data_IF_213693098211
#
_entry.id   IF_213693098211
#
_cell.length_a   1.000
_cell.length_b   1.000
_cell.length_c   1.000
_cell.angle_alpha   90.00
_cell.angle_beta   90.00
_cell.angle_gamma   90.00
#
_symmetry.space_group_name_H-M   'P 1'
#
loop_
_entity.id
_entity.type
_entity.pdbx_description
1 polymer ?
#
# COMPACT_ATOMS: atom_id res chain seq x y z
N UNK A 1 11.75 7.83 -9.15
CA UNK A 1 11.45 6.40 -9.19
C UNK A 1 10.89 6.42 -8.05
N UNK A 2 9.47 5.40 -8.83
CA UNK A 2 8.61 4.37 -7.27
C UNK A 2 8.64 3.25 -7.53
N UNK A 3 8.70 3.03 -6.14
CA UNK A 3 8.96 1.21 -6.26
C UNK A 3 8.41 0.42 -5.09
N UNK A 4 7.94 -1.13 -5.47
CA UNK A 4 7.25 -1.29 -4.51
C UNK A 4 8.01 -2.36 -3.67
N UNK A 5 7.98 -2.38 -2.09
CA UNK A 5 9.12 -3.27 -1.57
C UNK A 5 8.08 -4.19 -0.56
N UNK A 6 7.75 -5.41 -1.06
CA UNK A 6 7.33 -6.05 0.18
C UNK A 6 8.40 -7.17 1.20
N UNK A 7 7.77 -7.01 2.43
CA UNK A 7 8.55 -8.24 3.32
C UNK A 7 7.99 -9.01 3.79
N UNK A 8 8.52 -10.17 3.94
CA UNK A 8 8.53 -11.40 4.35
C UNK A 8 8.59 -11.51 5.37
N UNK A 9 8.82 -11.37 6.48
CA UNK A 9 9.56 -11.38 7.80
C UNK A 9 8.99 -10.30 8.60
N UNK A 10 8.02 -10.59 9.81
CA UNK A 10 7.47 -9.50 10.08
C UNK A 10 8.51 -8.37 10.83
N UNK A 11 9.40 -8.75 11.87
CA UNK A 11 10.76 -8.21 12.40
C UNK A 11 11.41 -7.19 11.53
N UNK A 12 11.96 -7.39 10.32
CA UNK A 12 12.05 -6.82 9.40
C UNK A 12 11.39 -5.90 9.01
N UNK A 13 9.92 -6.06 8.45
CA UNK A 13 9.86 -4.89 8.47
C UNK A 13 8.86 -4.04 9.43
N UNK A 14 8.69 -4.41 10.55
CA UNK A 14 8.92 -2.97 11.88
C UNK A 14 10.13 -2.25 12.01
N UNK A 15 11.14 -2.98 12.21
CA UNK A 15 12.45 -2.48 12.12
C UNK A 15 12.45 -1.33 11.10
N UNK A 16 12.30 -1.31 9.67
CA UNK A 16 11.86 -0.38 8.78
C UNK A 16 11.49 0.71 8.87
N UNK A 17 9.96 0.24 9.26
CA UNK A 17 8.73 1.28 9.27
C UNK A 17 8.43 1.57 10.21
N UNK A 18 8.91 0.98 11.66
CA UNK A 18 7.95 1.91 12.77
C UNK A 18 8.74 3.44 13.11
N UNK A 19 10.59 3.45 12.75
CA UNK A 19 11.25 4.92 13.38
C UNK A 19 10.40 6.13 12.00
N UNK A 20 9.55 5.44 10.79
CA UNK A 20 8.50 6.65 9.80
C UNK A 20 7.38 6.77 10.52
N UNK A 21 6.79 5.81 11.09
CA UNK A 21 5.75 6.06 11.81
C UNK A 21 5.23 7.05 13.07
N UNK A 22 6.22 6.75 13.67
CA UNK A 22 6.49 7.23 14.96
C UNK A 22 7.08 8.40 14.37
N UNK A 23 7.11 9.63 13.65
CA UNK A 23 7.52 10.65 13.53
C UNK A 23 6.48 11.50 13.68
N UNK A 24 4.90 10.87 13.54
CA UNK A 24 3.68 11.38 13.28
C UNK A 24 2.72 10.54 13.83
N UNK A 25 2.84 10.20 15.01
CA UNK A 25 1.97 9.04 15.93
C UNK A 25 0.40 9.52 15.86
N UNK A 26 0.39 10.68 15.56
CA UNK A 26 -1.17 10.92 15.63
C UNK A 26 -1.37 10.55 14.11
N UNK A 27 -0.69 10.99 13.33
CA UNK A 27 -1.70 10.68 12.14
C UNK A 27 -1.14 8.90 11.95
N UNK A 28 -0.42 8.37 12.26
CA UNK A 28 0.10 7.13 11.95
C UNK A 28 -0.45 5.81 13.08
N UNK A 29 -1.20 6.28 14.00
CA UNK A 29 -1.54 5.40 15.59
C UNK A 29 -2.29 4.49 15.25
N UNK A 30 -3.38 4.24 14.39
CA UNK A 30 -3.72 2.92 13.43
C UNK A 30 -2.83 1.70 13.40
N UNK A 31 -1.49 2.23 12.14
CA UNK A 31 -0.63 1.41 11.74
C UNK A 31 0.49 1.19 12.83
N UNK A 32 0.44 2.10 13.59
CA UNK A 32 1.78 1.65 15.27
C UNK A 32 0.99 0.99 15.96
N UNK A 33 0.07 1.09 16.07
CA UNK A 33 -0.99 0.51 17.06
C UNK A 33 -0.70 -1.27 16.98
N UNK A 34 -0.95 -1.53 15.81
CA UNK A 34 -1.00 -2.66 14.82
C UNK A 34 0.57 -3.35 15.07
N UNK A 35 1.13 -2.81 14.21
CA UNK A 35 2.53 -3.09 14.30
C UNK A 35 3.15 -3.36 15.47
N UNK A 36 2.76 -2.67 16.44
CA UNK A 36 3.21 -3.25 18.10
C UNK A 36 2.60 -4.43 18.67
N UNK A 37 1.53 -4.64 18.11
CA UNK A 37 1.13 -5.87 18.48
C UNK A 37 1.14 -6.89 17.68
N UNK A 38 1.69 -6.63 16.69
CA UNK A 38 2.25 -7.81 15.46
C UNK A 38 3.50 -8.57 16.06
N UNK A 39 3.14 -10.25 16.21
CA UNK A 39 4.40 -10.86 16.95
C UNK A 39 5.14 -11.39 15.92
N UNK A 40 6.22 -11.97 15.88
CA UNK A 40 7.15 -12.10 15.05
C UNK A 40 6.46 -13.74 13.90
N UNK A 41 5.72 -14.56 15.24
CA UNK A 41 4.76 -15.53 14.48
C UNK A 41 3.40 -14.88 13.64
N UNK A 42 2.86 -13.94 13.63
CA UNK A 42 2.08 -13.63 13.05
C UNK A 42 2.10 -13.56 11.32
N UNK A 43 0.97 -13.43 10.72
CA UNK A 43 0.79 -13.99 9.42
C UNK A 43 0.18 -12.78 9.05
N UNK A 44 0.11 -11.40 8.76
CA UNK A 44 -0.17 -10.69 7.98
C UNK A 44 -0.53 -10.88 6.18
N UNK A 45 -1.55 -10.42 5.79
CA UNK A 45 -1.67 -10.88 4.50
C UNK A 45 -0.94 -10.29 3.44
N UNK A 46 -0.67 -8.74 3.71
CA UNK A 46 0.56 -8.10 3.11
C UNK A 46 1.29 -7.24 4.46
N UNK A 47 2.85 -6.71 3.92
CA UNK A 47 3.64 -6.24 4.28
C UNK A 47 4.12 -5.84 3.36
N UNK A 48 4.54 -4.21 3.35
CA UNK A 48 4.97 -3.79 2.35
C UNK A 48 5.01 -2.17 2.13
N UNK A 49 6.09 -1.77 1.88
CA UNK A 49 6.42 -0.63 1.68
C UNK A 49 6.68 0.43 0.35
N UNK A 50 6.17 1.44 -0.81
CA UNK A 50 6.38 1.92 -1.67
C UNK A 50 7.90 3.17 -1.10
N UNK A 51 8.34 3.16 -2.38
CA UNK A 51 9.59 3.85 -2.21
C UNK A 51 9.68 4.90 -3.02
N UNK A 52 10.00 5.92 -2.55
CA UNK A 52 10.09 6.97 -3.70
C UNK A 52 11.14 7.86 -3.59
N UNK A 53 12.62 7.16 -4.49
CA UNK A 53 14.06 7.64 -5.00
C UNK A 53 14.71 7.12 -3.00
N UNK A 54 14.11 5.75 -3.24
CA UNK A 54 14.66 4.70 -2.44
C UNK A 54 14.35 5.01 -0.39
N UNK A 55 13.49 6.11 -0.49
CA UNK A 55 12.81 6.71 0.84
C UNK A 55 11.26 6.28 0.86
N UNK A 56 11.31 5.83 2.24
CA UNK A 56 10.19 4.87 2.66
C UNK A 56 9.04 6.75 2.04
N UNK A 57 7.80 6.24 1.08
CA UNK A 57 6.42 7.11 0.86
C UNK A 57 5.57 6.71 1.50
N UNK A 58 4.99 5.75 1.12
CA UNK A 58 3.93 4.73 1.65
C UNK A 58 4.57 3.51 2.28
N UNK A 59 3.43 3.32 3.57
CA UNK A 59 3.72 2.32 4.55
C UNK A 59 2.20 1.54 4.38
N UNK A 60 2.43 0.33 3.53
CA UNK A 60 0.96 -0.99 3.62
C UNK A 60 1.17 -2.06 4.39
N UNK A 61 0.02 -2.26 5.35
CA UNK A 61 -0.26 -3.07 5.95
C UNK A 61 -1.38 -3.80 6.04
N UNK A 62 -1.34 -4.83 5.87
CA UNK A 62 -2.98 -5.68 5.70
C UNK A 62 -2.81 -6.94 6.72
N UNK A 63 -3.70 -6.42 7.59
CA UNK A 63 -3.82 -7.81 8.57
C UNK A 63 -5.25 -8.67 8.97
N UNK A 64 -5.98 -7.60 8.15
CA UNK A 64 -7.21 -8.11 7.85
C UNK A 64 -7.88 -8.05 6.51
N UNK A 65 -8.30 -9.47 5.71
CA UNK A 65 -8.87 -9.66 4.23
C UNK A 65 -9.49 -8.28 3.55
N UNK A 66 -10.34 -7.34 4.35
CA UNK A 66 -11.26 -6.93 3.46
C UNK A 66 -10.55 -5.37 3.73
N UNK A 67 -9.31 -4.94 4.00
CA UNK A 67 -8.43 -3.76 3.89
C UNK A 67 -7.23 -3.74 3.73
N UNK A 68 -5.93 -2.70 3.14
CA UNK A 68 -4.88 -2.63 3.30
C UNK A 68 -4.62 -1.00 3.89
N UNK A 69 -4.24 -1.04 5.35
CA UNK A 69 -3.92 0.33 6.19
C UNK A 69 -2.92 0.86 5.39
N UNK A 70 -3.23 2.07 5.08
CA UNK A 70 -2.13 3.08 3.79
C UNK A 70 -1.50 4.06 4.81
N UNK A 71 -0.50 4.07 5.15
CA UNK A 71 0.12 5.51 5.79
C UNK A 71 1.17 6.45 5.36
N UNK A 72 0.50 7.37 5.08
CA UNK A 72 1.84 8.00 3.80
C UNK A 72 2.17 8.87 5.06
N UNK A 73 4.00 8.64 4.14
CA UNK A 73 4.83 9.25 5.42
C UNK A 73 5.54 10.62 4.29
N UNK A 74 5.25 10.75 3.10
CA UNK A 74 5.80 11.97 2.40
C UNK A 74 4.82 12.43 1.23
N UNK A 75 4.80 13.24 0.78
CA UNK A 75 3.92 14.23 -0.09
C UNK A 75 4.16 13.21 -1.18
N UNK A 76 3.46 12.94 -2.13
CA UNK A 76 3.70 11.84 -3.57
C UNK A 76 2.75 13.35 -4.47
N UNK A 77 3.28 13.64 -5.62
CA UNK A 77 2.66 14.31 -6.75
C UNK A 77 1.63 13.20 -6.89
N UNK A 78 0.80 13.38 -8.27
CA UNK A 78 -0.96 12.81 -8.61
C UNK A 78 0.12 11.24 -9.71
N UNK A 79 1.32 11.81 -10.82
CA UNK A 79 2.14 10.57 -11.44
C UNK A 79 2.28 9.86 -10.27
N UNK A 80 3.35 10.58 -9.19
CA UNK A 80 3.72 9.09 -8.92
C UNK A 80 2.56 8.33 -7.78
N UNK A 81 1.20 8.82 -7.54
CA UNK A 81 0.48 7.99 -6.94
C UNK A 81 -0.02 7.04 -7.96
N UNK A 82 0.02 7.58 -9.26
CA UNK A 82 -0.43 6.44 -10.41
C UNK A 82 0.61 5.42 -10.41
N UNK A 83 1.63 6.42 -10.54
CA UNK A 83 2.91 4.85 -10.96
C UNK A 83 2.81 4.01 -8.85
N UNK A 84 2.45 4.73 -8.40
CA UNK A 84 2.17 3.65 -7.07
C UNK A 84 1.04 2.55 -7.48
N UNK A 85 -0.02 3.29 -8.00
CA UNK A 85 -1.55 2.73 -8.49
C UNK A 85 -1.20 1.32 -9.20
N UNK A 86 -0.16 1.97 -10.08
CA UNK A 86 0.17 0.71 -11.02
C UNK A 86 0.80 -0.70 -10.69
N UNK A 87 2.14 -0.42 -9.74
CA UNK A 87 2.08 -1.10 -8.74
C UNK A 87 1.32 -2.36 -7.66
N UNK A 88 0.13 -1.38 -6.99
CA UNK A 88 -0.94 -1.69 -6.29
C UNK A 88 -1.89 -2.63 -7.34
N UNK A 89 -1.55 -2.90 -8.49
CA UNK A 89 -2.50 -3.70 -9.10
C UNK A 89 -2.04 -5.06 -9.27
N UNK A 90 -0.74 -5.06 -8.77
CA UNK A 90 -0.41 -6.57 -9.18
C UNK A 90 -0.70 -7.35 -7.80
N UNK A 91 -0.75 -6.71 -6.79
CA UNK A 91 -1.62 -7.14 -5.80
C UNK A 91 -2.73 -7.54 -5.56
N UNK A 92 -3.54 -8.40 -4.48
CA UNK A 92 -4.91 -8.64 -4.50
C UNK A 92 -5.10 -7.29 -3.41
N UNK A 93 -5.78 -5.67 -4.05
CA UNK A 93 -6.22 -4.89 -3.03
C UNK A 93 -7.55 -5.00 -2.89
N UNK A 94 -7.61 -5.48 -1.30
CA UNK A 94 -9.02 -5.45 -1.00
C UNK A 94 -10.00 -4.13 -0.48
N UNK A 95 -8.96 -2.78 -0.38
CA UNK A 95 -9.82 -1.47 -0.30
C UNK A 95 -8.81 -1.30 0.47
N UNK A 96 -8.51 0.28 0.81
CA UNK A 96 -7.14 0.83 1.55
C UNK A 96 -7.95 1.86 2.47
N UNK A 97 -7.41 1.59 3.68
CA UNK A 97 -7.65 2.88 4.62
C UNK A 97 -6.59 3.68 5.37
N UNK A 98 -6.63 5.29 5.24
CA UNK A 98 -5.97 5.95 5.27
C UNK A 98 -6.23 7.25 5.32
N UNK A 99 -4.97 8.46 4.93
CA UNK A 99 -5.23 9.43 4.55
C UNK A 99 -6.27 9.11 3.59
N UNK A 100 -7.40 10.43 3.38
CA UNK A 100 -8.88 10.53 2.94
C UNK A 100 -8.39 10.40 1.04
N UNK A 101 -7.30 12.00 0.69
CA UNK A 101 -7.34 12.31 -0.05
C UNK A 101 -6.48 11.28 -1.47
N UNK A 102 -5.03 10.93 -0.55
CA UNK A 102 -4.55 9.86 -1.23
C UNK A 102 -5.08 8.17 -1.13
N UNK A 103 -5.68 7.59 -0.30
CA UNK A 103 -6.91 6.65 -0.57
C UNK A 103 -8.03 6.89 -1.86
N UNK A 104 -8.40 8.05 -1.73
CA UNK A 104 -9.58 8.51 -2.96
C UNK A 104 -8.84 8.25 -4.38
N UNK A 105 -7.68 8.86 -4.14
CA UNK A 105 -7.24 9.00 -5.61
C UNK A 105 -6.60 7.65 -6.44
N UNK A 106 -5.93 7.04 -4.79
CA UNK A 106 -5.44 5.61 -5.73
C UNK A 106 -6.75 4.36 -5.52
N UNK A 107 -7.70 4.75 -4.96
CA UNK A 107 -8.94 3.66 -5.10
C UNK A 107 -9.62 4.17 -6.58
N UNK A 108 -9.67 5.20 -7.02
CA UNK A 108 -10.01 5.67 -8.07
C UNK A 108 -9.38 4.73 -9.36
N UNK A 109 -7.62 5.18 -9.08
CA UNK A 109 -7.00 4.60 -10.16
C UNK A 109 -7.28 2.98 -10.18
N UNK A 110 -6.78 2.36 -9.06
CA UNK A 110 -7.06 1.24 -9.18
C UNK A 110 -8.36 0.53 -9.88
N UNK A 111 -9.28 1.11 -9.52
CA UNK A 111 -10.81 0.71 -10.25
C UNK A 111 -10.63 0.88 -11.89
N UNK A 112 -10.33 1.96 -12.29
CA UNK A 112 -9.66 2.24 -13.73
C UNK A 112 -8.99 1.59 -14.66
N UNK A 113 -7.90 1.30 -14.02
CA UNK A 113 -6.65 0.04 -14.53
C UNK A 113 -7.26 -1.16 -14.05
N UNK A 114 -8.35 -1.68 -13.40
CA UNK A 114 -8.86 -2.98 -13.16
C UNK A 114 -10.14 -2.85 -14.57
N UNK A 115 -10.89 -1.69 -14.73
CA UNK A 115 -12.25 -1.98 -16.07
C UNK A 115 -11.06 -1.87 -17.33
N UNK A 116 -10.00 -1.42 -17.43
CA UNK A 116 -9.00 -1.05 -18.71
C UNK A 116 -8.81 -2.67 -19.05
N UNK A 117 -7.65 -3.57 -18.22
CA UNK A 117 -7.50 -4.65 -18.19
C UNK A 117 -8.97 -5.88 -18.35
N UNK A 118 -10.27 -5.78 -18.00
CA UNK A 118 -11.03 -6.26 -17.96
C UNK A 118 -11.76 -5.70 -19.99
N UNK A 119 -11.37 -4.81 -20.32
CA UNK A 119 -12.26 -4.39 -21.36
C UNK A 119 -11.11 -5.35 -22.88
N UNK A 120 -9.52 -5.50 -22.19
CA UNK A 120 -8.72 -5.79 -23.20
C UNK A 120 -9.43 -7.67 -23.10
N UNK A 121 -9.41 -8.27 -22.04
CA UNK A 121 -9.46 -9.32 -22.02
C UNK A 121 -11.29 -9.80 -22.41
N UNK A 122 -12.25 -8.99 -22.65
CA UNK A 122 -13.15 -9.72 -23.51
C UNK A 122 -13.28 -8.91 -24.80
N UNK A 123 -11.82 -8.48 -25.27
CA UNK A 123 -12.05 -8.26 -26.81
C UNK A 123 -11.29 -9.09 -27.42
N UNK A 124 -10.27 -10.23 -26.90
CA UNK A 124 -9.90 -11.17 -27.25
C UNK A 124 -10.37 -12.60 -27.94
N UNK A 125 -12.20 -12.55 -27.34
CA UNK A 125 -12.72 -13.59 -27.79
C UNK A 125 -13.49 -13.44 -29.11
N UNK A 126 -12.92 -13.10 -30.09
CA UNK A 126 -13.58 -13.28 -31.38
C UNK A 126 -12.56 -12.72 -32.35
N UNK A 127 -11.86 -13.89 -32.66
CA UNK A 127 -11.27 -13.77 -34.34
C UNK A 127 -10.98 -14.92 -33.74
#
# INVERSE_FOLDING_TARGET
MIQLHRYSEVQEFKNQVESFLAKNEVLHNLALGILHNLHENSKPNFMGVILKDSRAALVLLQTHPRQIILSQIQQLTEDELSAAAELLQEIDVPGLVGEKQTVLYLSQKLADLKKSRSFFKNGSAHL
#
